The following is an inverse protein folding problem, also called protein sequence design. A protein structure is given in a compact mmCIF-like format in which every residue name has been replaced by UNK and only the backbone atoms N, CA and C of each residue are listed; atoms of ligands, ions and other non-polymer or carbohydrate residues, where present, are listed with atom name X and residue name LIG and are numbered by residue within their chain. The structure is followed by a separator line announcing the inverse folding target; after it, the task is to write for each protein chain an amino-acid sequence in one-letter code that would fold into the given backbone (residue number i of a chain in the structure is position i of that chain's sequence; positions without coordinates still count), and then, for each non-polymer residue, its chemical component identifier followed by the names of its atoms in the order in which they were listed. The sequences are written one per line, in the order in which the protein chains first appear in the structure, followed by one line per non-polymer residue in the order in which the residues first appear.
data_IF_928838607351
#
_entry.id   IF_928838607351
#
_cell.length_a   1.000
_cell.length_b   1.000
_cell.length_c   1.000
_cell.angle_alpha   90.00
_cell.angle_beta   90.00
_cell.angle_gamma   90.00
#
_symmetry.space_group_name_H-M   'P 1'
#
loop_
_entity.id
_entity.type
_entity.pdbx_description
1 polymer ?
#
# COMPACT_ATOMS: atom_id res chain seq x y z
N UNK A 1 -8.23 8.47 -16.16
CA UNK A 1 -8.90 7.61 -14.49
C UNK A 1 -7.66 6.82 -14.33
N UNK A 2 -7.21 7.65 -12.89
CA UNK A 2 -6.11 6.90 -12.38
C UNK A 2 -6.28 5.47 -11.94
N UNK A 3 -5.14 4.68 -11.79
CA UNK A 3 -5.22 3.13 -11.59
C UNK A 3 -4.80 2.73 -10.45
N UNK A 4 -5.12 1.79 -9.63
CA UNK A 4 -4.37 1.70 -8.26
C UNK A 4 -4.50 -0.03 -8.27
N UNK A 5 -2.91 -0.52 -7.81
CA UNK A 5 -2.77 -1.85 -7.45
C UNK A 5 -2.80 -1.87 -6.11
N UNK A 6 -3.28 -2.70 -5.46
CA UNK A 6 -3.47 -3.11 -4.07
C UNK A 6 -3.24 -4.79 -3.90
N UNK A 7 -2.09 -5.03 -3.12
CA UNK A 7 -1.77 -6.52 -3.16
C UNK A 7 -2.21 -7.12 -1.82
N UNK A 8 -2.83 -8.36 -2.13
CA UNK A 8 -3.35 -9.33 -0.92
C UNK A 8 -2.51 -10.25 -1.03
N UNK A 9 -2.30 -10.68 0.28
CA UNK A 9 -1.66 -12.37 0.55
C UNK A 9 -1.99 -11.99 2.18
N UNK A 10 -2.61 -13.74 1.61
CA UNK A 10 -3.19 -14.40 3.64
C UNK A 10 -2.06 -13.87 4.82
N UNK A 11 -2.70 -13.41 5.43
CA UNK A 11 -2.74 -12.75 6.75
C UNK A 11 -2.33 -11.12 6.36
N UNK A 12 -2.84 -10.74 5.62
CA UNK A 12 -3.32 -9.45 5.42
C UNK A 12 -3.57 -8.38 6.67
N UNK A 13 -3.38 -6.75 6.41
CA UNK A 13 -4.28 -6.45 7.70
C UNK A 13 -5.03 -5.46 7.40
N UNK A 14 -6.29 -5.66 7.93
CA UNK A 14 -7.74 -5.38 7.40
C UNK A 14 -7.73 -3.53 7.39
N UNK A 15 -7.81 -3.28 8.31
CA UNK A 15 -8.05 -1.80 8.48
C UNK A 15 -7.18 -1.17 7.32
N UNK A 16 -5.76 -1.48 7.49
CA UNK A 16 -5.03 -1.11 6.24
C UNK A 16 -5.23 -1.68 4.76
N UNK A 17 -5.72 -2.13 4.39
CA UNK A 17 -6.16 -2.80 3.10
C UNK A 17 -7.19 -2.19 2.81
N UNK A 18 -8.26 -2.48 3.60
CA UNK A 18 -9.91 -1.66 3.07
C UNK A 18 -9.86 -0.35 3.20
N UNK A 19 -9.04 0.45 4.18
CA UNK A 19 -9.15 1.56 4.11
C UNK A 19 -9.09 1.98 2.66
N UNK A 20 -7.36 1.28 2.73
CA UNK A 20 -6.96 2.14 1.52
C UNK A 20 -7.60 1.85 -0.09
N UNK A 21 -8.27 0.76 0.13
CA UNK A 21 -9.17 0.28 -1.03
C UNK A 21 -10.32 1.61 -1.08
N UNK A 22 -11.06 1.14 -0.07
CA UNK A 22 -12.63 2.24 -0.43
C UNK A 22 -12.16 3.62 -0.35
N UNK A 23 -10.98 4.31 0.17
CA UNK A 23 -10.70 5.94 -0.23
C UNK A 23 -10.52 6.15 -1.32
N UNK A 24 -9.59 5.47 -1.98
CA UNK A 24 -9.04 5.62 -3.25
C UNK A 24 -10.34 5.39 -4.24
N UNK A 25 -10.99 4.21 -3.94
CA UNK A 25 -12.36 4.09 -4.94
C UNK A 25 -13.15 5.46 -4.75
N UNK A 26 -13.57 6.14 -3.76
CA UNK A 26 -14.38 6.87 -3.05
C UNK A 26 -13.89 8.42 -4.19
N UNK A 27 -12.44 8.28 -4.29
CA UNK A 27 -11.73 9.15 -5.29
C UNK A 27 -12.02 9.67 -6.49
N UNK A 28 -12.41 7.93 -7.08
CA UNK A 28 -12.45 7.91 -8.47
C UNK A 28 -11.48 7.03 -9.05
N UNK A 29 -10.62 6.05 -8.60
CA UNK A 29 -9.63 5.27 -8.82
C UNK A 29 -10.47 4.28 -8.99
N UNK A 30 -9.93 3.33 -10.55
CA UNK A 30 -9.53 2.13 -10.70
C UNK A 30 -8.63 1.56 -9.68
N UNK A 31 -9.45 0.76 -8.26
CA UNK A 31 -8.72 0.23 -7.90
C UNK A 31 -8.58 -1.50 -7.64
N UNK A 32 -7.33 -1.96 -7.88
CA UNK A 32 -7.66 -3.44 -8.58
C UNK A 32 -7.11 -4.36 -7.06
N UNK A 33 -7.70 -5.17 -6.69
CA UNK A 33 -7.31 -5.38 -5.17
C UNK A 33 -6.95 -6.90 -5.50
N UNK A 34 -5.85 -7.49 -5.93
CA UNK A 34 -4.99 -8.67 -6.94
C UNK A 34 -4.18 -9.76 -5.49
N UNK A 35 -4.64 -10.83 -5.62
CA UNK A 35 -4.10 -11.70 -3.88
C UNK A 35 -3.09 -12.78 -5.18
N UNK A 36 -2.50 -12.88 -4.27
CA UNK A 36 -1.16 -13.66 -4.50
C UNK A 36 -1.38 -15.22 -4.69
N UNK A 37 -2.72 -15.58 -3.86
CA UNK A 37 -3.26 -17.10 -3.82
C UNK A 37 -4.90 -17.16 -4.06
N UNK A 38 -5.48 -18.15 -4.89
CA UNK A 38 -6.80 -18.22 -5.33
C UNK A 38 -7.87 -18.21 -4.19
N UNK A 39 -8.90 -17.72 -4.21
CA UNK A 39 -10.01 -17.96 -3.49
C UNK A 39 -10.23 -16.69 -2.31
N UNK A 40 -10.82 -16.32 -1.13
CA UNK A 40 -11.10 -15.84 -0.37
C UNK A 40 -9.71 -15.76 0.82
N UNK A 41 -9.45 -14.54 0.83
CA UNK A 41 -8.16 -14.57 1.77
C UNK A 41 -8.93 -14.53 3.08
N UNK A 42 -8.49 -15.24 4.27
CA UNK A 42 -8.43 -14.29 5.67
C UNK A 42 -6.87 -13.63 5.91
N UNK A 43 -7.39 -12.51 6.55
CA UNK A 43 -6.48 -11.12 6.75
C UNK A 43 -5.60 -11.38 8.41
N UNK A 44 -5.23 -11.15 8.91
CA UNK A 44 -4.25 -11.26 10.26
C UNK A 44 -5.11 -11.30 11.73
N UNK A 45 -6.72 -11.05 11.16
CA UNK A 45 -7.29 -10.65 12.38
C UNK A 45 -8.66 -11.48 11.82
N UNK A 46 -8.31 -12.51 11.05
CA UNK A 46 -10.00 -13.62 10.81
C UNK A 46 -10.90 -12.98 9.73
N UNK A 47 -10.99 -11.70 9.16
CA UNK A 47 -11.83 -11.38 8.34
C UNK A 47 -11.30 -11.58 7.22
N UNK A 48 -12.29 -12.28 6.37
CA UNK A 48 -12.46 -12.58 5.01
C UNK A 48 -12.37 -11.81 4.20
N UNK A 49 -11.71 -11.72 3.29
CA UNK A 49 -11.79 -10.75 1.56
C UNK A 49 -11.60 -11.73 0.34
N UNK A 50 -12.85 -11.53 -0.96
CA UNK A 50 -12.52 -11.78 -1.99
C UNK A 50 -11.57 -10.84 -2.64
N UNK A 51 -10.57 -11.37 -3.53
CA UNK A 51 -10.03 -10.68 -4.77
C UNK A 51 -10.71 -10.23 -5.43
N UNK A 52 -10.42 -8.70 -5.97
CA UNK A 52 -11.01 -8.39 -7.70
C UNK A 52 -10.55 -9.30 -8.76
N UNK A 53 -9.17 -9.38 -8.52
CA UNK A 53 -8.28 -10.77 -9.32
C UNK A 53 -7.35 -11.29 -8.98
N UNK A 54 -6.18 -12.28 -9.55
CA UNK A 54 -5.35 -12.74 -9.45
C UNK A 54 -3.62 -12.01 -9.36
N UNK A 55 -3.00 -12.09 -8.84
CA UNK A 55 -2.00 -11.24 -8.93
C UNK A 55 -1.05 -11.48 -10.11
N UNK A 56 -1.10 -12.87 -11.19
CA UNK A 56 -0.83 -13.25 -12.65
C UNK A 56 -1.46 -12.04 -13.45
N UNK A 57 -2.69 -12.20 -13.03
CA UNK A 57 -3.51 -11.20 -14.34
C UNK A 57 -3.30 -9.86 -14.43
N UNK A 58 -2.71 -9.39 -13.70
CA UNK A 58 -1.90 -7.93 -13.18
C UNK A 58 -0.30 -7.82 -13.47
N UNK A 59 0.02 -8.68 -13.48
CA UNK A 59 1.64 -8.34 -13.96
C UNK A 59 1.79 -7.52 -15.20
N UNK A 60 0.94 -7.74 -16.28
CA UNK A 60 1.70 -6.67 -17.63
C UNK A 60 0.65 -5.53 -17.30
N UNK A 61 -0.44 -5.46 -16.67
CA UNK A 61 -1.01 -4.36 -16.37
C UNK A 61 -0.53 -3.06 -16.17
N UNK A 62 -0.47 -1.60 -16.62
CA UNK A 62 -0.22 -0.88 -16.36
C UNK A 62 -1.11 0.00 -15.18
N UNK A 63 -0.21 0.61 -13.72
CA UNK A 63 -1.14 1.37 -12.55
C UNK A 63 -0.18 2.88 -12.56
N UNK A 64 -0.90 3.49 -12.17
CA UNK A 64 -0.32 4.79 -11.38
C UNK A 64 0.53 4.87 -10.29
N UNK A 65 0.12 3.52 -9.31
CA UNK A 65 0.15 3.43 -7.74
C UNK A 65 0.03 2.04 -7.54
N UNK A 66 1.37 1.15 -6.94
CA UNK A 66 1.09 0.33 -6.15
C UNK A 66 1.42 0.37 -4.81
N UNK A 67 0.26 -0.07 -4.06
CA UNK A 67 -0.12 -0.37 -2.36
C UNK A 67 0.28 -1.35 -2.30
N UNK A 68 1.10 -1.54 -0.91
CA UNK A 68 1.67 -2.78 -0.12
C UNK A 68 0.75 -2.39 1.57
N UNK A 69 -0.46 -3.37 1.89
CA UNK A 69 -0.53 -3.36 3.60
C UNK A 69 0.43 -3.99 3.80
N UNK A 70 0.47 -3.87 5.35
CA UNK A 70 0.87 -5.01 6.46
C UNK A 70 -0.01 -5.94 6.98
N UNK A 71 0.73 -6.33 8.22
CA UNK A 71 -0.30 -7.35 8.99
C UNK A 71 0.84 -8.52 8.46
N UNK A 72 0.87 -9.48 9.67
CA UNK A 72 1.83 -10.90 9.58
C UNK A 72 0.48 -12.14 9.47
N UNK A 73 0.26 -13.25 8.78
CA UNK A 73 2.07 -13.23 8.24
C UNK A 73 1.91 -12.64 6.51
N UNK A 74 0.87 -12.21 6.49
CA UNK A 74 0.93 -11.50 5.16
C UNK A 74 1.67 -10.55 4.54
N UNK A 75 2.75 -9.48 5.58
CA UNK A 75 4.40 -8.78 4.94
C UNK A 75 5.15 -10.21 4.58
N UNK A 76 5.18 -10.97 5.07
CA UNK A 76 6.19 -12.32 4.83
C UNK A 76 5.80 -13.07 3.67
N UNK A 77 4.07 -13.43 3.40
CA UNK A 77 3.64 -14.02 2.32
C UNK A 77 4.27 -13.03 1.07
N UNK A 78 3.81 -11.56 0.70
CA UNK A 78 4.49 -10.51 -0.30
C UNK A 78 6.10 -10.41 -0.11
N UNK A 79 6.76 -10.48 0.54
CA UNK A 79 7.93 -10.20 0.77
C UNK A 79 9.00 -11.22 -0.12
N UNK A 80 8.55 -12.80 0.28
CA UNK A 80 8.69 -13.85 -0.50
C UNK A 80 7.85 -14.15 -1.66
N UNK A 81 6.94 -13.42 -2.42
CA UNK A 81 6.79 -13.55 -3.17
C UNK A 81 7.38 -12.64 -4.63
N UNK A 82 8.34 -13.34 -5.49
CA UNK A 82 9.07 -12.96 -6.69
C UNK A 82 7.79 -11.85 -7.69
N UNK A 83 6.63 -12.39 -7.90
CA UNK A 83 6.34 -11.38 -8.86
C UNK A 83 6.38 -10.14 -7.74
N UNK A 84 6.08 -9.84 -6.80
CA UNK A 84 6.16 -8.50 -6.08
C UNK A 84 7.33 -8.03 -6.54
N UNK A 85 8.52 -8.35 -5.86
CA UNK A 85 9.54 -7.47 -6.32
C UNK A 85 9.86 -6.92 -7.88
N UNK A 86 9.15 -8.06 -8.84
CA UNK A 86 9.10 -7.18 -10.33
C UNK A 86 8.25 -6.63 -10.65
N UNK A 87 7.02 -6.29 -9.90
CA UNK A 87 6.13 -5.52 -9.97
C UNK A 87 6.88 -3.83 -9.39
N UNK A 88 7.49 -4.03 -8.12
CA UNK A 88 8.40 -2.82 -7.63
C UNK A 88 8.96 -2.20 -8.94
N UNK A 89 9.50 -3.29 -8.61
CA UNK A 89 11.23 -2.77 -10.04
C UNK A 89 10.40 -2.17 -11.24
N UNK A 90 9.74 -2.58 -11.98
CA UNK A 90 8.80 -2.28 -13.15
C UNK A 90 8.15 -0.59 -12.99
N UNK A 91 7.29 -0.54 -11.50
CA UNK A 91 6.48 0.44 -10.98
C UNK A 91 7.96 1.37 -10.83
N UNK A 92 8.83 1.20 -10.10
CA UNK A 92 10.18 2.05 -9.87
C UNK A 92 10.82 2.97 -10.95
N UNK A 93 11.04 1.85 -12.08
CA UNK A 93 11.36 1.94 -13.67
C UNK A 93 10.67 2.99 -14.20
N UNK A 94 9.31 2.83 -14.25
CA UNK A 94 8.33 3.84 -14.79
C UNK A 94 8.51 5.08 -14.73
N UNK A 95 8.67 5.38 -13.09
CA UNK A 95 8.55 6.41 -11.80
C UNK A 95 7.08 6.11 -11.67
N UNK A 96 6.65 5.55 -11.17
CA UNK A 96 5.06 4.90 -11.10
C UNK A 96 5.33 5.51 -9.28
N UNK A 97 4.01 5.29 -8.57
CA UNK A 97 3.86 6.10 -7.44
C UNK A 97 4.20 4.11 -6.56
N UNK A 98 4.90 4.15 -5.59
CA UNK A 98 4.87 2.80 -4.60
C UNK A 98 4.69 3.14 -3.21
N UNK A 99 3.86 2.55 -2.66
CA UNK A 99 2.96 2.74 -1.38
C UNK A 99 3.15 1.72 -0.07
N UNK A 100 3.67 1.85 0.95
CA UNK A 100 4.17 0.96 1.73
C UNK A 100 3.49 0.88 3.51
N UNK A 101 2.62 0.26 4.17
CA UNK A 101 1.99 0.63 5.37
C UNK A 101 2.27 -0.17 6.31
N UNK A 102 2.91 -0.06 7.48
CA UNK A 102 3.22 -0.59 8.97
C UNK A 102 4.32 -1.58 8.76
N UNK A 103 4.65 -2.69 8.35
CA UNK A 103 5.26 -3.75 8.43
C UNK A 103 5.98 -4.01 6.56
N UNK A 104 4.82 -3.16 5.70
CA UNK A 104 5.04 -3.42 4.45
C UNK A 104 6.27 -2.93 3.73
N UNK A 105 6.77 -1.80 4.25
CA UNK A 105 8.12 -0.99 3.85
C UNK A 105 9.47 -2.05 4.04
N UNK A 106 9.43 -3.08 4.91
CA UNK A 106 10.33 -4.18 5.07
C UNK A 106 10.49 -5.06 3.09
N UNK A 107 9.15 -4.85 2.22
CA UNK A 107 9.29 -5.60 1.19
C UNK A 107 9.70 -4.68 0.13
N UNK A 108 9.59 -3.33 0.53
CA UNK A 108 10.34 -2.14 0.02
C UNK A 108 12.04 -1.98 0.07
N UNK A 109 12.33 -2.22 1.13
CA UNK A 109 14.37 -2.50 1.88
C UNK A 109 14.57 -3.73 1.03
N UNK A 110 13.89 -4.97 0.80
CA UNK A 110 14.09 -6.10 0.08
C UNK A 110 14.18 -5.83 -1.20
N UNK A 111 13.56 -5.56 -2.14
CA UNK A 111 13.49 -5.01 -3.38
C UNK A 111 14.62 -3.87 -3.66
N UNK A 112 15.11 -3.42 -2.90
CA UNK A 112 16.16 -1.88 -2.89
C UNK A 112 14.95 -0.43 -3.55
N UNK A 113 13.74 -0.53 -3.60
CA UNK A 113 13.55 0.84 -3.62
C UNK A 113 13.81 1.64 -2.49
N UNK A 114 14.19 1.66 -0.91
CA UNK A 114 13.85 2.71 -0.26
C UNK A 114 15.82 3.15 -0.52
N UNK A 115 16.85 2.55 -0.83
CA UNK A 115 17.88 3.10 -0.83
C UNK A 115 18.06 4.60 -1.05
N UNK A 116 18.46 5.42 0.21
CA UNK A 116 19.07 7.00 0.10
C UNK A 116 17.76 7.63 -0.33
N UNK A 117 16.69 6.81 0.79
CA UNK A 117 14.96 7.50 0.83
C UNK A 117 15.07 8.17 2.64
N UNK A 118 14.64 8.68 2.59
CA UNK A 118 13.45 9.00 4.29
C UNK A 118 12.15 7.74 4.58
N UNK A 119 12.09 7.53 5.01
CA UNK A 119 10.63 6.68 5.26
C UNK A 119 10.07 6.85 6.79
N UNK A 120 9.32 5.70 7.04
CA UNK A 120 8.57 5.35 8.19
C UNK A 120 7.85 3.87 8.19
N UNK A 121 7.67 3.40 9.32
CA UNK A 121 7.41 1.88 9.44
C UNK A 121 6.62 1.91 10.48
N UNK A 122 6.18 0.71 10.80
CA UNK A 122 5.40 -0.38 12.16
C UNK A 122 6.87 -0.44 13.17
N UNK A 123 6.68 0.42 14.90
CA UNK A 123 7.76 0.12 15.20
C UNK A 123 8.61 -1.21 15.29
N UNK A 124 7.40 -2.56 15.25
CA UNK A 124 7.85 -4.14 15.21
C UNK A 124 9.16 -4.26 14.46
N UNK A 125 9.05 -3.75 13.53
CA UNK A 125 9.83 -3.61 12.48
C UNK A 125 11.48 -2.72 11.90
N UNK A 126 11.14 -1.20 12.88
CA UNK A 126 12.07 0.01 12.73
C UNK A 126 13.75 -0.91 12.87
N UNK A 127 13.84 -2.11 13.54
CA UNK A 127 15.23 -2.28 13.67
C UNK A 127 15.59 -3.05 12.30
N UNK A 128 15.09 -2.85 11.38
CA UNK A 128 15.92 -3.35 10.27
C UNK A 128 16.14 -2.34 9.50
N UNK A 129 15.83 -0.84 9.54
CA UNK A 129 16.42 -0.12 8.92
C UNK A 129 16.92 0.75 9.66
N UNK A 130 17.65 1.24 8.86
CA UNK A 130 19.61 2.02 9.42
C UNK A 130 18.96 3.48 9.75
N UNK A 131 17.85 3.83 8.94
CA UNK A 131 17.39 5.61 9.37
C UNK A 131 16.19 5.31 9.34
N UNK A 132 14.89 5.58 10.03
CA UNK A 132 13.74 5.71 10.21
C UNK A 132 13.08 7.11 10.52
N UNK A 133 11.78 7.76 10.17
CA UNK A 133 10.97 8.70 11.03
C UNK A 133 10.19 8.79 11.61
N UNK A 134 10.15 9.02 12.37
CA UNK A 134 8.81 8.88 13.49
C UNK A 134 7.35 9.81 13.03
N UNK A 135 6.99 9.73 11.85
CA UNK A 135 5.86 10.44 11.56
C UNK A 135 5.07 9.39 11.03
N UNK A 136 3.93 10.27 11.17
CA UNK A 136 2.52 8.94 10.33
C UNK A 136 2.28 8.59 9.07
N UNK A 137 2.67 9.48 8.57
CA UNK A 137 3.21 9.14 6.56
C UNK A 137 4.29 9.87 6.27
N UNK A 138 5.37 9.46 5.54
CA UNK A 138 6.51 9.94 4.94
C UNK A 138 6.03 10.06 3.46
N UNK A 139 6.42 11.00 2.67
CA UNK A 139 6.45 11.41 1.34
C UNK A 139 8.21 11.20 0.89
N UNK A 140 8.50 10.56 0.21
CA UNK A 140 9.83 10.86 -0.42
C UNK A 140 9.99 10.73 -1.94
N UNK A 141 10.04 11.80 -2.71
CA UNK A 141 9.47 11.51 -4.34
C UNK A 141 8.58 10.73 -4.77
N UNK A 142 8.90 9.61 -4.98
CA UNK A 142 7.49 8.41 -5.44
C UNK A 142 7.24 7.53 -5.10
N UNK A 143 8.09 7.49 -3.41
CA UNK A 143 7.77 6.35 -2.36
C UNK A 143 7.16 6.84 -1.59
N UNK A 144 5.83 6.62 -1.00
CA UNK A 144 5.02 7.01 0.33
C UNK A 144 4.88 5.82 1.46
N UNK A 145 5.50 6.62 2.67
CA UNK A 145 5.17 4.88 3.58
C UNK A 145 4.49 5.38 4.87
N UNK A 146 3.54 4.78 5.61
CA UNK A 146 3.06 4.89 6.93
C UNK A 146 3.49 3.81 7.67
N UNK A 147 2.72 4.22 9.11
CA UNK A 147 2.99 3.59 10.51
C UNK A 147 2.06 2.22 10.55
N UNK A 148 1.45 2.27 10.68
CA UNK A 148 0.21 1.61 11.24
C UNK A 148 -1.06 1.53 10.80
N UNK A 149 -2.21 0.36 11.01
CA UNK A 149 -3.50 0.37 10.91
C UNK A 149 -3.92 1.77 11.55
N UNK A 150 -3.58 2.44 12.65
CA UNK A 150 -4.26 3.96 13.16
C UNK A 150 -3.85 4.76 12.17
N UNK A 151 -2.81 4.79 11.52
CA UNK A 151 -2.52 5.70 10.29
C UNK A 151 -3.39 5.83 9.16
N UNK A 152 -4.11 4.70 8.87
CA UNK A 152 -3.97 3.92 7.45
C UNK A 152 -5.48 5.12 6.64
N UNK A 153 -6.20 5.84 7.50
CA UNK A 153 -6.75 6.52 7.17
C UNK A 153 -6.14 8.13 6.46
N UNK A 154 -4.88 8.52 7.27
CA UNK A 154 -4.70 9.41 6.80
C UNK A 154 -3.42 9.11 5.73
N UNK A 155 -2.85 8.22 5.58
CA UNK A 155 -2.26 7.54 4.59
C UNK A 155 -2.76 7.43 3.58
N UNK A 156 -4.37 6.79 3.69
CA UNK A 156 -5.02 6.81 2.16
C UNK A 156 -5.58 8.10 1.44
N UNK A 157 -5.77 9.08 2.23
CA UNK A 157 -6.08 10.49 2.06
C UNK A 157 -4.75 11.36 1.10
N UNK A 158 -4.03 10.90 1.95
CA UNK A 158 -2.55 11.52 0.98
C UNK A 158 -2.66 10.96 -0.36
N UNK A 159 -2.50 9.47 -0.33
CA UNK A 159 -2.93 9.06 -1.47
C UNK A 159 -3.34 9.50 -2.72
N UNK A 160 -4.53 9.88 -2.28
CA UNK A 160 -5.90 10.79 -2.89
C UNK A 160 -5.21 11.97 -2.98
N UNK A 161 -4.33 12.87 -2.38
CA UNK A 161 -3.90 14.19 -2.66
C UNK A 161 -3.31 14.19 -3.45
N UNK A 162 -1.90 13.02 -3.43
CA UNK A 162 -1.29 12.57 -4.68
C UNK A 162 -1.50 12.71 -5.96
N UNK A 163 -2.18 11.55 -6.32
CA UNK A 163 -2.99 10.95 -7.10
C UNK A 163 -4.31 11.98 -8.15
N UNK A 164 -4.72 12.64 -7.43
CA UNK A 164 -6.01 13.67 -8.13
C UNK A 164 -5.85 15.03 -7.11
N UNK A 165 -4.76 15.33 -6.35
CA UNK A 165 -4.57 16.74 -6.09
C UNK A 165 -5.56 17.12 -4.60
N UNK A 166 -5.29 18.04 -4.31
CA UNK A 166 -5.65 18.97 -2.79
C UNK A 166 -7.44 18.55 -2.49
N UNK A 167 -7.99 19.69 -3.66
CA UNK A 167 -9.34 19.23 -3.64
C UNK A 167 -10.38 18.27 -3.61
N UNK A 168 -9.19 17.14 -4.27
CA UNK A 168 -10.20 15.97 -4.57
C UNK A 168 -10.00 15.25 -2.86
N UNK A 169 -8.84 15.36 -2.59
CA UNK A 169 -8.50 14.80 -1.35
C UNK A 169 -9.60 15.78 0.38
N UNK A 170 -10.12 16.18 -0.15
CA UNK A 170 -10.93 17.60 0.98
C UNK A 170 -12.00 17.26 0.66
N UNK A 171 -13.13 17.10 -0.43
CA UNK A 171 -14.16 15.93 -1.09
C UNK A 171 -14.52 14.96 -0.32
N UNK A 172 -13.14 14.18 -0.66
CA UNK A 172 -13.71 12.91 0.06
C UNK A 172 -13.56 12.69 1.81
N UNK A 173 -12.73 13.61 2.43
CA UNK A 173 -12.25 14.08 3.69
C UNK A 173 -13.74 14.41 4.23
N UNK A 174 -14.10 15.33 3.24
CA UNK A 174 -15.69 15.69 3.95
C UNK A 174 -16.99 14.92 4.54
N UNK A 175 -16.38 13.93 3.47
CA UNK A 175 -17.87 12.76 3.28
C UNK A 175 -17.28 11.67 4.28
N UNK A 176 -16.28 11.00 4.59
CA UNK A 176 -15.95 10.70 5.76
C UNK A 176 -15.71 10.95 6.80
N UNK A 177 -15.96 12.32 7.05
CA UNK A 177 -15.16 12.83 8.38
C UNK A 177 -13.97 12.63 9.23
N UNK A 178 -12.67 12.18 8.37
CA UNK A 178 -11.87 11.77 8.89
C UNK A 178 -10.75 12.81 10.35
N UNK A 179 -11.34 14.02 10.03
CA UNK A 179 -10.69 14.97 10.84
C UNK A 179 -9.43 15.11 10.81
N UNK A 180 -8.65 15.15 9.69
CA UNK A 180 -7.57 14.91 9.32
C UNK A 180 -6.63 16.12 8.63
#
# INVERSE_FOLDING_TARGET
MKTVLVTLAPGFEEIETITVVDILRRAGARVTLAATVTGVLEGSRGIKVAPDEMLEAVMDKEFDLICLPGGQPGTDNLKNDPRIEKLLQKMQSQGKYIAAICAAPTILLKAGILKDRSMTCHPSVQSQFDEYLDKRVVIDGKVITSQSPGTAMEFALKLVEILFGIERMKKVNAVVLARI
#
